data_IF_863057354838
#
_entry.id   IF_863057354838
#
_cell.length_a   1.000
_cell.length_b   1.000
_cell.length_c   1.000
_cell.angle_alpha   90.00
_cell.angle_beta   90.00
_cell.angle_gamma   90.00
#
_symmetry.space_group_name_H-M   'P 1'
#
loop_
_entity.id
_entity.type
_entity.pdbx_description
1 polymer ?
#
# COMPACT_ATOMS: atom_id res chain seq x y z
N UNK A 1 -28.14 -36.54 25.30
CA UNK A 1 -28.61 -36.66 23.89
C UNK A 1 -29.12 -35.78 23.22
N UNK A 2 -29.97 -35.19 23.87
CA UNK A 2 -31.24 -34.23 23.54
C UNK A 2 -30.62 -32.47 23.04
N UNK A 3 -29.03 -32.17 23.72
CA UNK A 3 -28.72 -30.98 23.06
C UNK A 3 -28.04 -30.91 22.17
N UNK A 4 -27.53 -31.84 21.76
CA UNK A 4 -26.56 -31.84 20.42
C UNK A 4 -27.60 -31.49 19.31
N UNK A 5 -28.26 -31.92 19.28
CA UNK A 5 -29.44 -32.41 17.72
C UNK A 5 -30.35 -30.54 17.75
N UNK A 6 -30.03 -30.03 18.91
CA UNK A 6 -31.03 -28.86 18.90
C UNK A 6 -29.93 -27.51 18.36
N UNK A 7 -28.56 -27.78 18.45
CA UNK A 7 -27.21 -26.68 17.90
C UNK A 7 -27.21 -26.94 16.89
N UNK A 8 -27.02 -28.34 15.91
CA UNK A 8 -27.29 -28.20 14.62
C UNK A 8 -28.37 -27.94 13.94
N UNK A 9 -29.44 -28.00 14.48
CA UNK A 9 -30.62 -27.72 13.77
C UNK A 9 -30.31 -26.25 13.35
N UNK A 10 -30.32 -25.56 14.51
CA UNK A 10 -29.97 -23.91 14.77
C UNK A 10 -29.08 -23.77 13.22
N UNK A 11 -27.76 -23.72 13.70
CA UNK A 11 -27.03 -24.03 12.56
C UNK A 11 -27.15 -24.28 10.48
N UNK A 12 -28.13 -25.44 10.55
CA UNK A 12 -28.89 -25.34 9.36
C UNK A 12 -29.93 -24.30 9.04
N UNK A 13 -30.98 -23.85 10.03
CA UNK A 13 -31.35 -22.92 9.62
C UNK A 13 -30.78 -21.54 9.31
N UNK A 14 -30.05 -20.96 10.24
CA UNK A 14 -29.19 -20.26 10.20
C UNK A 14 -28.67 -19.94 8.87
N UNK A 15 -28.00 -21.01 8.13
CA UNK A 15 -26.85 -21.46 6.80
C UNK A 15 -28.40 -21.17 5.51
N UNK A 16 -29.74 -21.80 5.62
CA UNK A 16 -30.55 -21.64 4.74
C UNK A 16 -31.51 -20.12 5.30
N UNK A 17 -31.20 -19.35 6.17
CA UNK A 17 -31.70 -18.33 6.04
C UNK A 17 -30.73 -17.33 5.60
N UNK A 18 -29.20 -17.32 5.64
CA UNK A 18 -28.09 -16.56 5.06
C UNK A 18 -28.76 -17.06 3.46
N UNK A 19 -28.55 -17.98 3.10
CA UNK A 19 -29.25 -18.28 1.33
C UNK A 19 -30.28 -17.85 1.15
N UNK A 20 -31.25 -17.86 1.90
CA UNK A 20 -32.60 -17.49 2.13
C UNK A 20 -32.12 -15.47 1.74
N UNK A 21 -31.78 -15.12 2.48
CA UNK A 21 -30.89 -13.49 2.30
C UNK A 21 -30.36 -13.00 1.04
N UNK A 22 -29.84 -13.81 0.68
CA UNK A 22 -28.80 -13.45 -0.42
C UNK A 22 -29.74 -13.83 -1.65
N UNK A 23 -30.37 -15.27 -1.78
CA UNK A 23 -31.53 -15.39 -3.12
C UNK A 23 -32.23 -14.01 -2.67
N UNK A 24 -33.03 -13.63 -1.63
CA UNK A 24 -34.13 -12.08 -1.72
C UNK A 24 -33.02 -10.80 -2.36
N UNK A 25 -31.75 -10.85 -1.87
CA UNK A 25 -31.13 -9.64 -2.54
C UNK A 25 -30.47 -9.91 -3.66
N UNK A 26 -30.60 -10.72 -4.50
CA UNK A 26 -30.40 -11.74 -6.05
C UNK A 26 -32.27 -11.14 -6.53
N UNK A 27 -32.93 -10.84 -6.07
CA UNK A 27 -34.71 -10.97 -6.35
C UNK A 27 -35.03 -9.38 -6.60
N UNK A 28 -34.12 -8.58 -6.44
CA UNK A 28 -34.44 -6.97 -5.66
C UNK A 28 -33.85 -6.59 -7.43
N UNK A 29 -33.47 -7.60 -8.47
CA UNK A 29 -33.48 -7.17 -10.29
C UNK A 29 -34.50 -6.93 -10.59
N UNK A 30 -35.56 -6.10 -10.13
CA UNK A 30 -36.74 -5.69 -10.65
C UNK A 30 -37.80 -4.55 -9.96
N UNK A 31 -37.34 -3.75 -9.04
CA UNK A 31 -37.81 -2.99 -8.24
C UNK A 31 -37.40 -1.64 -8.42
N UNK A 32 -38.05 -0.24 -8.94
CA UNK A 32 -38.34 0.71 -8.79
C UNK A 32 -36.47 1.31 -8.14
N UNK A 33 -35.71 1.93 -8.89
CA UNK A 33 -35.17 2.57 -8.93
C UNK A 33 -35.22 3.84 -8.05
N UNK A 34 -34.95 4.71 -7.04
CA UNK A 34 -35.44 5.14 -5.94
C UNK A 34 -35.15 6.03 -6.75
N UNK A 35 -36.08 7.10 -6.69
CA UNK A 35 -35.91 8.51 -7.69
C UNK A 35 -34.62 9.73 -6.85
N UNK A 36 -34.22 10.06 -8.30
CA UNK A 36 -32.61 10.78 -8.00
C UNK A 36 -31.77 9.95 -8.06
N UNK A 37 -31.64 8.27 -7.12
CA UNK A 37 -30.38 7.46 -7.60
C UNK A 37 -30.24 7.05 -8.77
N UNK A 38 -28.83 7.02 -9.11
CA UNK A 38 -28.11 5.96 -9.87
C UNK A 38 -27.20 5.03 -9.61
N UNK A 39 -26.91 3.92 -9.97
CA UNK A 39 -25.77 2.64 -9.70
C UNK A 39 -25.85 1.77 -10.93
N UNK A 40 -24.19 1.76 -10.81
CA UNK A 40 -23.72 1.33 -11.35
C UNK A 40 -22.77 -0.15 -11.04
N UNK A 41 -22.90 -1.08 -11.19
CA UNK A 41 -22.18 -2.20 -11.14
C UNK A 41 -21.07 -2.41 -11.88
N UNK A 42 -19.95 -2.72 -11.23
CA UNK A 42 -18.80 -3.37 -12.52
C UNK A 42 -18.16 -4.09 -11.27
N UNK A 43 -17.00 -5.14 -12.16
CA UNK A 43 -16.25 -5.40 -11.92
C UNK A 43 -15.08 -6.62 -12.33
N UNK A 44 -13.93 -7.59 -11.86
CA UNK A 44 -13.28 -8.34 -12.77
C UNK A 44 -12.97 -9.53 -12.68
N UNK A 45 -13.19 -10.81 -13.29
CA UNK A 45 -12.81 -11.42 -12.86
C UNK A 45 -11.25 -11.66 -13.44
N UNK A 46 -10.18 -12.23 -12.44
CA UNK A 46 -8.76 -11.80 -12.51
C UNK A 46 -8.15 -12.86 -11.89
N UNK A 47 -7.09 -13.74 -12.90
CA UNK A 47 -6.50 -14.65 -12.35
C UNK A 47 -4.79 -14.43 -12.67
N UNK A 48 -4.14 -15.02 -11.67
CA UNK A 48 -2.54 -14.29 -11.52
C UNK A 48 -1.76 -15.54 -11.74
N UNK A 49 -0.72 -15.81 -12.61
CA UNK A 49 -0.12 -16.55 -12.63
C UNK A 49 1.26 -16.16 -12.03
N UNK A 50 2.33 -16.92 -11.49
CA UNK A 50 3.25 -15.83 -11.32
C UNK A 50 4.60 -17.08 -11.30
N UNK A 51 5.68 -16.69 -11.74
CA UNK A 51 7.04 -17.31 -11.47
C UNK A 51 8.20 -16.43 -11.00
N UNK A 52 9.01 -16.46 -9.94
CA UNK A 52 9.72 -16.25 -9.37
C UNK A 52 11.23 -17.18 -9.43
N UNK A 53 12.22 -16.70 -9.64
CA UNK A 53 13.66 -17.59 -9.22
C UNK A 53 14.16 -17.94 -8.22
N UNK A 54 14.04 -16.83 -7.46
CA UNK A 54 14.26 -17.04 -5.72
C UNK A 54 13.29 -16.23 -5.03
N UNK A 55 13.42 -16.63 -3.49
CA UNK A 55 12.08 -16.20 -2.70
C UNK A 55 12.55 -14.80 -2.74
N UNK A 56 11.11 -14.16 -2.14
CA UNK A 56 11.22 -12.38 -2.42
C UNK A 56 10.50 -12.14 -0.93
N UNK A 57 11.07 -10.62 -0.74
CA UNK A 57 10.03 -9.78 -0.06
C UNK A 57 8.96 -9.76 -0.50
N UNK A 58 7.63 -9.96 0.09
CA UNK A 58 6.51 -9.77 -0.57
C UNK A 58 5.45 -9.61 0.50
N UNK A 59 3.87 -9.58 -0.30
CA UNK A 59 2.94 -9.98 0.70
C UNK A 59 1.51 -10.70 -0.22
N UNK A 60 0.23 -11.38 0.12
CA UNK A 60 -0.16 -11.86 -0.51
C UNK A 60 0.00 -13.10 -1.49
N UNK A 61 1.27 -13.83 -0.84
CA UNK A 61 2.01 -15.05 -1.27
C UNK A 61 2.51 -14.80 -2.30
N UNK A 62 3.11 -13.82 -2.64
CA UNK A 62 4.14 -13.87 -3.75
C UNK A 62 3.33 -12.88 -4.95
N UNK A 63 1.81 -12.50 -5.04
CA UNK A 63 0.87 -11.59 -5.91
C UNK A 63 1.90 -10.40 -5.78
N UNK A 64 1.67 -9.37 -4.66
CA UNK A 64 2.45 -8.22 -4.78
C UNK A 64 3.83 -8.53 -4.27
N UNK A 65 4.70 -8.26 -5.18
CA UNK A 65 6.36 -8.32 -5.77
C UNK A 65 6.93 -7.15 -4.80
N UNK A 66 7.81 -7.19 -4.28
CA UNK A 66 8.42 -5.72 -3.82
C UNK A 66 9.74 -6.02 -4.73
N UNK A 67 10.90 -6.97 -3.85
CA UNK A 67 12.44 -7.23 -4.16
C UNK A 67 13.23 -8.49 -4.03
N UNK A 68 13.84 -8.76 -4.45
CA UNK A 68 14.45 -10.59 -3.94
C UNK A 68 14.92 -10.21 -2.13
N UNK A 69 14.44 -11.55 -1.44
CA UNK A 69 15.59 -11.60 -0.31
C UNK A 69 16.86 -11.86 -0.10
N UNK A 70 17.51 -11.49 0.80
CA UNK A 70 18.85 -11.55 0.79
C UNK A 70 19.15 -13.06 0.65
N UNK A 71 20.60 -13.46 0.31
CA UNK A 71 20.88 -14.83 1.40
C UNK A 71 21.03 -15.37 2.36
N UNK A 72 20.32 -16.12 2.70
CA UNK A 72 19.88 -16.97 3.72
C UNK A 72 20.81 -18.50 3.96
N UNK A 73 22.19 -18.17 4.16
CA UNK A 73 23.14 -19.56 4.02
C UNK A 73 22.79 -20.48 5.17
N UNK A 74 22.53 -21.75 4.41
CA UNK A 74 23.01 -22.93 5.79
C UNK A 74 24.03 -23.26 6.63
N UNK A 75 23.81 -24.06 7.09
CA UNK A 75 25.53 -24.48 7.81
C UNK A 75 26.29 -24.86 6.84
N UNK A 76 26.09 -25.59 5.73
CA UNK A 76 27.04 -25.90 4.51
C UNK A 76 27.27 -24.40 3.46
N UNK A 77 26.67 -23.14 3.61
CA UNK A 77 26.98 -22.59 2.89
C UNK A 77 26.15 -22.21 1.48
N UNK A 78 24.87 -23.24 1.94
CA UNK A 78 23.79 -23.18 0.58
C UNK A 78 22.69 -21.96 0.90
N UNK A 79 22.68 -20.81 -0.08
CA UNK A 79 21.58 -20.40 0.24
C UNK A 79 19.97 -20.57 0.02
N UNK A 80 19.59 -20.55 1.08
CA UNK A 80 18.18 -21.61 0.99
C UNK A 80 16.90 -20.54 0.66
N UNK A 81 17.52 -18.83 0.67
CA UNK A 81 16.32 -18.41 -0.27
C UNK A 81 16.76 -18.37 -2.09
N UNK A 82 17.44 -19.08 -2.54
CA UNK A 82 17.74 -19.53 -3.94
C UNK A 82 17.33 -20.41 -4.00
N UNK A 83 15.62 -20.47 -4.17
CA UNK A 83 14.60 -21.22 -4.48
C UNK A 83 13.23 -20.60 -5.40
N UNK A 84 13.45 -21.17 -6.38
CA UNK A 84 11.99 -21.08 -7.20
C UNK A 84 10.75 -21.00 -6.63
N UNK A 85 9.66 -20.34 -6.97
CA UNK A 85 9.00 -20.22 -6.04
C UNK A 85 7.64 -19.89 -7.65
N UNK A 86 6.08 -20.10 -7.14
CA UNK A 86 5.61 -19.56 -7.82
C UNK A 86 4.37 -20.35 -7.51
N UNK A 87 3.14 -19.61 -8.36
CA UNK A 87 1.40 -19.52 -7.86
C UNK A 87 0.49 -18.86 -8.78
N UNK A 88 -0.75 -19.48 -8.54
CA UNK A 88 -2.10 -19.15 -9.30
C UNK A 88 -3.34 -19.09 -8.65
N UNK A 89 -3.23 -17.39 -9.07
CA UNK A 89 -4.19 -16.81 -7.54
C UNK A 89 -5.65 -16.22 -8.91
N UNK A 90 -6.74 -15.99 -7.97
CA UNK A 90 -7.80 -15.52 -8.04
C UNK A 90 -8.04 -14.25 -7.40
N UNK A 91 -7.35 -14.03 -6.31
CA UNK A 91 -7.51 -13.16 -5.38
C UNK A 91 -8.28 -12.05 -5.58
N UNK A 92 -7.32 -11.25 -6.54
CA UNK A 92 -7.90 -9.74 -7.25
C UNK A 92 -9.10 -9.71 -8.18
N UNK A 93 -10.05 -10.99 -8.38
CA UNK A 93 -11.44 -10.84 -8.30
C UNK A 93 -11.77 -9.68 -7.82
N UNK A 94 -12.51 -8.56 -8.52
CA UNK A 94 -12.93 -7.14 -7.69
C UNK A 94 -14.52 -7.42 -8.01
N UNK A 95 -15.44 -6.65 -7.10
CA UNK A 95 -16.88 -6.18 -7.33
C UNK A 95 -16.96 -4.82 -7.14
N UNK A 96 -17.95 -3.75 -7.41
CA UNK A 96 -17.71 -2.82 -6.99
C UNK A 96 -19.16 -2.11 -7.63
N UNK A 97 -19.89 -0.87 -7.00
CA UNK A 97 -21.06 -0.33 -7.32
C UNK A 97 -20.47 1.35 -7.29
N UNK A 98 -20.99 1.84 -8.04
CA UNK A 98 -20.56 3.31 -8.35
C UNK A 98 -22.31 4.03 -7.98
N UNK A 99 -22.34 4.74 -6.84
CA UNK A 99 -23.90 5.56 -6.66
C UNK A 99 -23.53 6.73 -7.10
N UNK A 100 -24.71 7.48 -7.81
CA UNK A 100 -25.01 8.84 -7.91
C UNK A 100 -26.56 8.85 -7.17
N UNK A 101 -26.52 9.75 -6.22
CA UNK A 101 -27.46 10.32 -5.23
C UNK A 101 -27.84 11.53 -5.46
N UNK A 102 -29.58 12.21 -4.92
CA UNK A 102 -29.80 13.23 -5.00
C UNK A 102 -29.03 14.27 -4.35
N UNK A 103 -29.08 15.31 -4.98
CA UNK A 103 -28.06 16.44 -4.47
C UNK A 103 -28.75 17.21 -3.19
N UNK A 104 -27.12 17.19 -2.51
CA UNK A 104 -27.09 17.83 -1.19
C UNK A 104 -26.85 19.38 -1.31
N UNK A 105 -28.66 20.34 -1.13
CA UNK A 105 -27.96 21.35 -1.60
C UNK A 105 -27.42 21.94 -3.14
N UNK A 106 -26.45 22.42 -3.17
CA UNK A 106 -26.05 22.60 -4.76
C UNK A 106 -24.96 21.75 -5.06
N UNK A 107 -24.46 20.76 -4.15
CA UNK A 107 -23.75 19.76 -3.89
C UNK A 107 -24.05 18.42 -4.84
N UNK A 108 -23.85 17.87 -6.25
CA UNK A 108 -23.65 16.75 -6.45
C UNK A 108 -23.29 15.68 -5.92
N UNK A 109 -24.14 14.46 -5.23
CA UNK A 109 -23.69 13.79 -4.39
C UNK A 109 -23.06 12.01 -5.17
N UNK A 110 -22.40 11.28 -4.56
CA UNK A 110 -21.94 10.56 -5.05
C UNK A 110 -21.35 9.54 -3.86
N UNK A 111 -21.50 7.68 -4.01
CA UNK A 111 -20.75 7.03 -3.29
C UNK A 111 -20.01 5.97 -4.26
N UNK A 112 -19.18 5.35 -3.75
CA UNK A 112 -18.15 3.88 -4.24
C UNK A 112 -18.30 3.05 -3.15
N UNK A 113 -18.59 1.71 -3.40
CA UNK A 113 -17.98 0.42 -2.46
C UNK A 113 -17.29 -0.12 -4.00
N UNK A 114 -16.39 -0.62 -3.34
CA UNK A 114 -15.35 -2.07 -3.85
C UNK A 114 -14.72 -2.43 -3.32
N UNK A 115 -14.60 -3.74 -3.25
CA UNK A 115 -14.32 -5.15 -2.59
C UNK A 115 -13.38 -6.40 -3.74
N UNK A 116 -11.99 -6.85 -3.03
CA UNK A 116 -11.85 -7.58 -3.90
C UNK A 116 -11.62 -8.78 -2.45
N UNK A 117 -10.88 -9.92 -3.35
CA UNK A 117 -10.89 -11.52 -2.28
C UNK A 117 -9.63 -11.44 -1.81
N UNK A 118 -8.64 -10.43 -1.60
CA UNK A 118 -7.02 -10.68 -1.38
C UNK A 118 -7.40 -10.63 0.33
N UNK A 119 -8.23 -10.82 1.10
CA UNK A 119 -8.49 -10.58 2.10
C UNK A 119 -7.44 -9.98 3.27
N UNK A 120 -6.81 -10.55 4.81
CA UNK A 120 -6.22 -9.54 5.13
C UNK A 120 -4.82 -10.10 5.71
N UNK A 121 -3.47 -9.51 5.85
CA UNK A 121 -2.46 -10.48 6.63
C UNK A 121 -2.12 -11.48 5.35
N UNK A 122 -2.20 -12.51 6.25
CA UNK A 122 -2.02 -14.16 5.54
C UNK A 122 -3.22 -15.07 5.08
N UNK A 123 -4.42 -14.21 5.71
CA UNK A 123 -5.46 -14.75 5.40
C UNK A 123 -6.19 -14.36 4.30
N UNK A 124 -6.21 -15.63 3.20
CA UNK A 124 -6.25 -15.05 1.69
C UNK A 124 -7.94 -15.80 1.74
N UNK A 125 -8.50 -14.92 0.17
CA UNK A 125 -10.08 -15.68 -0.21
C UNK A 125 -11.21 -15.22 0.81
N UNK A 126 -10.82 -14.23 1.72
CA UNK A 126 -12.12 -13.23 2.25
C UNK A 126 -11.80 -11.82 1.62
N UNK A 127 -13.01 -11.53 1.91
CA UNK A 127 -13.81 -10.54 1.29
C UNK A 127 -12.86 -8.72 1.79
N UNK A 128 -11.94 -8.17 1.52
CA UNK A 128 -11.55 -7.21 1.69
C UNK A 128 -12.04 -5.80 1.08
N UNK A 129 -12.44 -4.82 1.81
CA UNK A 129 -12.27 -3.38 1.39
C UNK A 129 -11.64 -3.01 0.46
N UNK A 130 -11.88 -2.26 -0.62
CA UNK A 130 -10.69 -1.79 -1.42
C UNK A 130 -11.42 -0.17 -1.27
N UNK A 131 -12.86 0.31 -1.30
CA UNK A 131 -13.56 2.02 -1.70
C UNK A 131 -14.33 1.57 -0.84
N UNK A 132 -14.16 2.52 0.01
CA UNK A 132 -15.53 3.21 0.38
C UNK A 132 -15.68 4.68 1.35
N UNK A 133 -16.36 5.47 0.41
CA UNK A 133 -16.49 7.02 0.47
C UNK A 133 -17.73 7.30 -0.01
N UNK A 134 -18.21 8.42 0.17
CA UNK A 134 -18.84 9.55 -0.24
C UNK A 134 -18.16 10.51 -1.04
N UNK A 135 -19.08 11.80 -1.69
CA UNK A 135 -18.49 12.52 -2.32
C UNK A 135 -18.91 13.65 -2.38
N UNK A 136 -18.86 14.72 -2.40
CA UNK A 136 -19.75 16.38 -2.46
C UNK A 136 -18.82 17.16 -3.43
N UNK A 137 -19.87 17.72 -4.40
CA UNK A 137 -19.24 18.32 -5.59
C UNK A 137 -19.96 19.46 -6.13
N UNK A 138 -19.24 20.59 -6.10
CA UNK A 138 -19.83 22.34 -6.07
C UNK A 138 -19.28 22.01 -8.03
N UNK A 139 -18.78 21.30 -8.41
CA UNK A 139 -18.04 21.77 -9.90
C UNK A 139 -16.64 22.28 -10.00
N UNK A 140 -16.66 23.44 -8.74
CA UNK A 140 -14.99 23.89 -8.59
C UNK A 140 -14.80 22.92 -7.06
N UNK A 141 -14.99 23.13 -6.46
CA UNK A 141 -14.72 22.24 -5.24
C UNK A 141 -15.46 21.11 -4.94
N UNK A 142 -14.62 20.39 -3.94
CA UNK A 142 -15.00 18.26 -3.84
C UNK A 142 -14.55 18.32 -2.83
N UNK A 143 -15.71 17.77 -1.54
CA UNK A 143 -15.45 17.16 -0.48
C UNK A 143 -15.55 15.64 -0.52
N UNK A 144 -14.36 14.45 -0.46
CA UNK A 144 -14.89 13.02 -0.01
C UNK A 144 -14.30 12.92 1.31
N UNK A 145 -15.38 11.81 1.56
CA UNK A 145 -15.01 11.08 2.88
C UNK A 145 -15.11 9.97 3.24
N UNK A 146 -14.18 9.09 3.19
CA UNK A 146 -13.83 7.81 3.47
C UNK A 146 -12.63 6.95 2.66
N UNK A 147 -13.02 5.87 2.45
CA UNK A 147 -11.32 4.71 2.36
C UNK A 147 -11.32 5.39 0.44
N UNK A 148 -10.36 5.99 0.29
CA UNK A 148 -10.11 5.65 -1.34
C UNK A 148 -8.60 5.53 -1.31
N UNK A 149 -8.02 5.89 -2.14
CA UNK A 149 -6.23 6.01 -2.86
C UNK A 149 -5.54 7.02 -1.56
N UNK A 150 -4.60 6.63 -1.21
CA UNK A 150 -3.85 7.76 -0.86
C UNK A 150 -3.39 8.64 -1.44
N UNK A 151 -3.24 9.96 -1.62
CA UNK A 151 -3.12 11.22 -2.51
C UNK A 151 -1.42 10.90 -2.99
N UNK A 152 -0.41 10.29 -2.00
CA UNK A 152 1.16 10.19 -2.52
C UNK A 152 0.60 8.82 -3.71
N UNK A 153 -0.38 8.02 -3.67
CA UNK A 153 -0.69 7.17 -5.16
C UNK A 153 -1.04 8.18 -6.14
N UNK A 154 -2.09 8.85 -6.17
CA UNK A 154 -2.40 10.04 -6.60
C UNK A 154 -2.96 9.49 -8.53
N UNK A 155 -3.19 10.47 -9.13
CA UNK A 155 -3.61 10.12 -10.43
C UNK A 155 -2.68 9.82 -11.56
N UNK A 156 -1.70 9.59 -11.54
CA UNK A 156 -0.41 9.49 -11.95
C UNK A 156 0.25 7.75 -11.75
N UNK A 157 0.12 6.56 -11.80
CA UNK A 157 0.30 5.47 -11.51
C UNK A 157 0.83 4.85 -12.72
N UNK A 158 1.86 3.09 -12.64
CA UNK A 158 2.23 2.78 -14.07
C UNK A 158 0.94 1.96 -14.15
N UNK A 159 1.01 1.31 -15.25
CA UNK A 159 0.24 0.51 -16.16
C UNK A 159 1.01 -0.33 -16.34
N UNK A 160 1.05 -1.47 -15.12
CA UNK A 160 1.90 -2.91 -15.29
C UNK A 160 0.96 -3.58 -15.07
N UNK A 161 1.16 -5.29 -15.39
CA UNK A 161 0.29 -6.40 -14.94
C UNK A 161 0.78 -6.56 -13.29
N UNK A 162 1.47 -6.78 -13.22
CA UNK A 162 2.43 -6.65 -11.04
C UNK A 162 1.16 -6.20 -10.42
N UNK A 163 0.85 -7.05 -9.39
CA UNK A 163 -0.10 -6.09 -8.36
C UNK A 163 0.48 -5.11 -7.43
N UNK A 164 1.60 -5.12 -7.78
CA UNK A 164 1.99 -4.25 -6.68
C UNK A 164 2.31 -2.68 -7.04
N UNK A 165 1.95 -2.93 -8.79
CA UNK A 165 2.06 -1.50 -9.55
C UNK A 165 3.16 -0.51 -9.18
N UNK A 166 4.04 -1.36 -9.18
CA UNK A 166 5.09 -0.26 -9.12
C UNK A 166 6.14 -0.34 -7.77
N UNK A 167 6.00 -0.48 -6.58
CA UNK A 167 5.85 -1.09 -5.37
C UNK A 167 7.10 -1.53 -5.34
N UNK A 168 8.23 -1.32 -4.59
CA UNK A 168 8.53 -0.49 -3.39
C UNK A 168 8.75 0.81 -4.40
N UNK A 169 8.53 1.47 -5.72
CA UNK A 169 8.33 2.82 -6.20
C UNK A 169 7.76 3.82 -6.59
N UNK A 170 6.68 3.49 -6.47
CA UNK A 170 5.08 3.61 -6.59
C UNK A 170 4.80 3.50 -4.95
N UNK A 171 4.28 4.67 -4.69
CA UNK A 171 3.60 4.45 -3.14
C UNK A 171 2.10 3.91 -3.09
N UNK A 172 2.23 2.71 -2.46
CA UNK A 172 1.06 1.86 -2.78
C UNK A 172 -0.25 2.25 -1.64
N UNK A 173 -1.31 2.69 -1.45
CA UNK A 173 -1.75 2.31 -0.15
C UNK A 173 -3.21 2.97 -0.42
N UNK A 174 -4.19 2.53 0.57
CA UNK A 174 -5.52 3.09 1.01
C UNK A 174 -5.97 3.30 2.35
N UNK A 175 -6.44 4.52 2.47
CA UNK A 175 -6.65 4.82 3.49
C UNK A 175 -8.10 5.66 3.69
N UNK A 176 -8.88 5.42 4.93
CA UNK A 176 -9.79 6.77 5.33
C UNK A 176 -9.21 8.33 5.58
N UNK A 177 -9.19 8.95 4.83
CA UNK A 177 -9.51 10.05 4.51
C UNK A 177 -10.90 11.22 3.60
N UNK A 178 -10.33 12.28 4.73
CA UNK A 178 -10.93 13.55 4.54
C UNK A 178 -10.04 14.17 3.48
N UNK A 179 -10.80 14.45 1.97
CA UNK A 179 -10.00 14.91 0.96
C UNK A 179 -10.94 16.13 0.62
N UNK A 180 -10.28 16.94 0.44
CA UNK A 180 -10.93 18.55 -0.86
C UNK A 180 -9.87 19.00 -1.56
N UNK A 181 -10.32 19.23 -2.86
CA UNK A 181 -10.16 19.50 -4.11
C UNK A 181 -10.87 20.92 -4.50
N UNK A 182 -9.87 21.55 -5.22
CA UNK A 182 -10.21 23.11 -5.58
C UNK A 182 -9.80 23.02 -7.22
N UNK A 183 -10.50 23.06 -8.18
CA UNK A 183 -10.17 23.28 -9.36
C UNK A 183 -10.32 24.82 -9.89
N UNK A 184 -9.28 25.21 -10.53
CA UNK A 184 -9.83 26.40 -11.10
C UNK A 184 -8.79 26.57 -12.83
N UNK A 185 -9.63 26.62 -13.81
CA UNK A 185 -9.02 26.19 -15.25
C UNK A 185 -8.12 24.91 -15.17
N UNK A 186 -6.73 24.63 -15.16
CA UNK A 186 -5.90 23.57 -15.43
C UNK A 186 -5.17 23.34 -14.59
N UNK A 187 -5.80 24.12 -12.83
CA UNK A 187 -4.93 23.39 -11.50
C UNK A 187 -6.09 22.99 -11.06
N UNK A 188 -5.22 21.97 -10.37
CA UNK A 188 -6.55 21.57 -9.38
C UNK A 188 -5.56 21.31 -7.67
N UNK A 189 -6.42 21.91 -6.91
CA UNK A 189 -5.39 21.88 -5.58
C UNK A 189 -5.80 20.29 -4.85
N UNK A 190 -5.18 19.98 -4.12
CA UNK A 190 -5.83 18.93 -3.07
C UNK A 190 -5.07 18.95 -1.83
N UNK A 191 -5.63 18.84 -0.76
CA UNK A 191 -5.57 18.72 0.41
C UNK A 191 -6.44 17.59 1.20
N UNK A 192 -5.46 16.97 2.30
CA UNK A 192 -6.15 15.53 2.84
C UNK A 192 -5.79 15.25 4.10
N UNK A 193 -6.85 14.84 5.20
CA UNK A 193 -6.36 14.62 6.76
C UNK A 193 -6.82 12.68 6.40
N UNK A 194 -5.62 11.76 7.12
CA UNK A 194 -5.70 10.70 6.82
C UNK A 194 -5.42 9.93 7.83
N UNK A 195 -6.39 8.52 7.76
CA UNK A 195 -5.73 7.82 8.51
C UNK A 195 -5.50 6.03 8.28
N UNK A 196 -4.72 5.63 9.01
CA UNK A 196 -4.42 4.24 8.32
C UNK A 196 -5.12 2.86 9.16
N UNK A 197 -5.55 2.05 8.27
CA UNK A 197 -6.63 1.11 8.09
C UNK A 197 -6.29 -0.44 7.83
N UNK A 198 -5.68 -0.19 6.81
CA UNK A 198 -4.83 -1.46 5.92
C UNK A 198 -3.10 -1.58 5.63
N UNK A 199 -2.90 -0.56 5.71
CA UNK A 199 -1.37 0.28 5.16
C UNK A 199 -0.72 0.44 6.17
N UNK A 200 -0.12 0.34 7.31
CA UNK A 200 0.33 0.63 8.42
C UNK A 200 1.65 0.77 8.72
N UNK A 201 1.53 2.27 9.42
CA UNK A 201 3.52 2.53 9.92
C UNK A 201 3.69 1.46 10.50
N UNK A 202 5.19 1.33 10.29
CA UNK A 202 5.92 0.34 11.10
C UNK A 202 6.57 1.14 12.73
N UNK A 203 6.66 0.37 13.64
CA UNK A 203 7.29 0.55 14.70
C UNK A 203 8.01 -0.40 15.49
N UNK A 204 8.55 -0.11 16.58
CA UNK A 204 9.25 -0.92 17.87
C UNK A 204 8.74 -2.76 17.23
N UNK A 205 10.27 -3.50 16.94
CA UNK A 205 10.39 -4.67 16.08
C UNK A 205 9.37 -5.32 15.04
N UNK A 206 9.64 -3.92 14.19
CA UNK A 206 9.00 -4.09 12.72
C UNK A 206 7.75 -4.52 13.03
N UNK A 207 6.98 -4.06 13.68
CA UNK A 207 5.76 -4.73 14.03
C UNK A 207 4.71 -3.44 13.18
N UNK A 208 3.72 -3.73 12.46
CA UNK A 208 3.08 -2.50 11.63
C UNK A 208 1.62 -2.16 12.50
N UNK A 209 1.30 -1.23 13.01
CA UNK A 209 0.17 -1.06 13.68
C UNK A 209 -0.32 0.21 13.17
N UNK A 210 -2.07 0.06 14.05
CA UNK A 210 -3.00 1.14 13.78
C UNK A 210 -2.17 2.17 14.79
N UNK A 211 -2.24 1.49 16.05
CA UNK A 211 -1.87 2.01 16.98
C UNK A 211 -0.87 3.63 16.98
N UNK A 212 -0.21 3.22 16.40
CA UNK A 212 1.25 4.53 16.12
C UNK A 212 0.65 5.71 15.61
N UNK A 213 -0.19 5.84 14.57
CA UNK A 213 -0.69 6.66 14.16
C UNK A 213 -1.96 7.49 15.43
N UNK A 214 -2.70 6.46 16.07
CA UNK A 214 -3.52 6.57 16.79
C UNK A 214 -3.40 7.26 17.97
N UNK A 215 -2.16 6.62 18.17
CA UNK A 215 -1.66 7.30 20.02
C UNK A 215 -1.21 8.61 19.63
N UNK A 216 -0.74 9.52 18.33
CA UNK A 216 -0.24 10.17 18.13
C UNK A 216 -1.47 11.84 18.04
N UNK A 217 -2.49 11.05 18.10
CA UNK A 217 -4.15 11.89 17.95
C UNK A 217 -4.17 12.94 16.91
N UNK A 218 -3.06 12.67 15.94
CA UNK A 218 -2.53 13.56 14.70
C UNK A 218 -2.63 12.75 13.38
N UNK A 219 -3.98 13.06 12.55
CA UNK A 219 -3.99 12.36 11.35
C UNK A 219 -2.73 12.67 10.45
N UNK A 220 -2.04 11.65 9.35
CA UNK A 220 -1.58 12.64 8.24
C UNK A 220 -2.07 13.49 7.39
N UNK A 221 -1.02 14.44 7.14
CA UNK A 221 -1.69 15.58 6.15
C UNK A 221 -1.34 15.02 4.89
N UNK A 222 -1.70 15.53 3.54
CA UNK A 222 -1.18 15.97 2.37
C UNK A 222 -1.68 17.10 1.81
N UNK A 223 -1.00 18.19 1.03
CA UNK A 223 -1.04 18.69 0.56
C UNK A 223 -0.61 18.36 -0.99
N UNK A 224 -1.04 18.66 -2.14
CA UNK A 224 -0.56 18.94 -3.74
C UNK A 224 -1.04 19.86 -4.72
N UNK A 225 -1.17 19.78 -5.51
CA UNK A 225 -1.29 20.84 -6.79
C UNK A 225 -1.21 19.99 -7.94
N UNK A 226 -1.95 19.63 -9.07
CA UNK A 226 -1.86 19.13 -10.71
C UNK A 226 -1.74 20.29 -11.30
N UNK A 227 -1.33 20.17 -12.42
CA UNK A 227 -1.91 20.74 -13.70
C UNK A 227 -2.26 19.95 -14.76
N UNK A 228 -3.27 20.47 -15.69
CA UNK A 228 -3.76 19.37 -16.10
C UNK A 228 -4.06 19.89 -17.88
N UNK A 229 -3.74 19.72 -18.64
CA UNK A 229 -3.55 20.01 -19.73
C UNK A 229 -3.83 19.22 -21.47
N UNK A 230 -4.96 19.29 -21.59
CA UNK A 230 -4.78 18.12 -23.26
C UNK A 230 -4.35 16.95 -22.71
N UNK A 231 -3.64 16.61 -23.21
CA UNK A 231 -2.64 15.11 -22.89
C UNK A 231 -1.70 14.73 -21.59
N UNK A 232 -1.39 16.04 -21.08
CA UNK A 232 -0.41 16.15 -19.23
C UNK A 232 -1.43 16.07 -18.49
N UNK A 233 -0.58 15.50 -17.62
CA UNK A 233 -0.68 15.66 -15.96
C UNK A 233 0.53 15.60 -15.73
N UNK A 234 1.03 17.18 -14.58
CA UNK A 234 2.15 16.99 -13.89
C UNK A 234 1.93 17.59 -12.82
N UNK A 235 2.37 17.49 -11.22
CA UNK A 235 1.75 17.48 -10.35
C UNK A 235 2.91 17.58 -9.10
N UNK A 236 3.14 18.13 -7.77
CA UNK A 236 4.35 18.08 -6.88
C UNK A 236 3.13 17.94 -5.57
N UNK A 237 3.78 16.83 -4.80
CA UNK A 237 2.75 17.06 -3.19
C UNK A 237 3.66 16.71 -2.39
N UNK A 238 3.21 17.58 -1.14
CA UNK A 238 3.79 17.22 0.47
C UNK A 238 3.11 16.80 1.21
N UNK A 239 3.31 15.84 2.09
CA UNK A 239 3.02 14.93 2.81
C UNK A 239 3.51 14.70 4.26
N UNK A 240 2.92 15.17 5.21
CA UNK A 240 3.13 15.16 6.67
C UNK A 240 2.92 13.91 8.03
N UNK A 241 3.72 13.19 7.88
CA UNK A 241 3.29 12.07 8.93
C UNK A 241 3.62 12.04 10.53
N UNK A 242 3.31 11.91 11.33
CA UNK A 242 3.53 12.21 13.13
C UNK A 242 2.75 10.79 13.71
N UNK A 243 3.59 10.26 13.85
CA UNK A 243 3.60 8.96 14.84
C UNK A 243 4.11 9.06 16.44
N UNK A 244 3.44 8.43 17.12
CA UNK A 244 3.98 7.76 18.25
C UNK A 244 4.05 6.72 18.83
N UNK A 245 5.24 5.90 18.23
CA UNK A 245 5.90 4.69 18.26
C UNK A 245 5.83 4.25 19.51
N UNK A 246 5.68 4.78 20.70
CA UNK A 246 5.33 3.96 22.02
C UNK A 246 4.54 5.09 22.74
N UNK A 247 4.04 4.46 24.29
CA UNK A 247 2.97 5.08 24.87
C UNK A 247 3.88 5.08 26.46
N UNK A 248 4.78 4.09 26.71
CA UNK A 248 4.71 3.57 27.86
C UNK A 248 6.52 3.28 27.39
N UNK A 249 7.58 3.09 28.17
CA UNK A 249 8.63 2.01 27.98
C UNK A 249 9.15 2.10 29.66
N UNK A 250 9.73 0.38 29.73
CA UNK A 250 9.63 0.01 30.74
C UNK A 250 11.57 -0.69 30.47
N UNK A 251 12.35 0.33 31.88
CA UNK A 251 13.38 0.71 32.14
C UNK A 251 14.23 -0.69 32.85
N UNK A 252 14.88 -1.36 32.66
CA UNK A 252 15.60 -1.91 34.08
C UNK A 252 16.50 -1.57 35.06
N UNK A 253 15.98 -1.49 36.40
CA UNK A 253 16.05 -0.30 37.66
C UNK A 253 17.27 -1.52 38.40
N UNK A 254 17.52 -2.54 38.38
CA UNK A 254 18.33 -3.56 39.11
C UNK A 254 18.25 -5.05 38.60
N UNK A 255 18.88 -5.98 39.38
CA UNK A 255 18.60 -7.25 39.49
C UNK A 255 18.44 -8.05 40.70
N UNK A 256 17.63 -9.01 40.96
CA UNK A 256 18.08 -9.62 42.20
C UNK A 256 18.51 -10.95 41.75
N UNK A 257 20.30 -10.49 43.26
CA UNK A 257 20.98 -11.74 43.04
C UNK A 257 20.75 -13.09 43.44
N UNK A 258 19.25 -13.01 44.05
CA UNK A 258 19.32 -14.17 44.43
C UNK A 258 18.17 -15.24 43.48
N UNK A 259 17.38 -14.38 42.56
CA UNK A 259 16.27 -14.68 41.28
C UNK A 259 16.53 -15.02 40.42
N UNK A 260 17.07 -13.81 39.87
CA UNK A 260 17.51 -13.54 38.01
C UNK A 260 16.59 -12.53 37.93
N UNK A 261 15.35 -12.29 38.59
CA UNK A 261 14.32 -11.12 38.33
C UNK A 261 14.93 -10.15 38.08
N UNK A 262 14.45 -9.03 36.83
CA UNK A 262 15.00 -8.37 36.82
C UNK A 262 14.04 -7.51 37.13
N UNK A 263 14.39 -6.32 38.47
CA UNK A 263 13.54 -5.31 38.16
C UNK A 263 13.20 -4.19 37.66
N UNK A 264 12.25 -3.92 36.97
CA UNK A 264 12.24 -3.01 36.24
C UNK A 264 10.75 -2.06 36.26
N UNK A 265 11.04 -0.70 36.10
CA UNK A 265 10.32 0.38 36.10
C UNK A 265 9.08 0.70 35.13
N UNK A 266 8.15 0.94 34.50
CA UNK A 266 7.27 0.90 33.75
C UNK A 266 7.16 2.95 33.60
N UNK A 267 7.37 3.82 32.54
CA UNK A 267 6.94 5.62 32.86
C UNK A 267 6.50 5.40 31.29
N UNK A 268 5.30 6.19 31.69
CA UNK A 268 4.92 7.03 30.76
C UNK A 268 6.08 7.50 29.67
N UNK A 269 5.65 7.22 28.28
CA UNK A 269 6.45 8.75 27.61
C UNK A 269 5.69 8.99 26.22
N UNK A 270 6.32 10.33 25.74
CA UNK A 270 5.75 11.43 24.60
C UNK A 270 6.25 11.43 23.33
N UNK A 271 7.38 10.17 23.24
CA UNK A 271 8.04 10.67 21.90
C UNK A 271 6.83 10.54 20.57
N UNK A 272 7.65 11.19 19.64
CA UNK A 272 6.66 11.30 18.42
C UNK A 272 8.15 11.05 17.42
N UNK A 273 8.06 10.80 16.29
CA UNK A 273 8.30 10.94 15.24
C UNK A 273 7.83 11.71 13.73
N UNK A 274 7.85 12.69 13.68
CA UNK A 274 7.25 13.61 12.57
C UNK A 274 8.06 13.73 11.14
N UNK A 275 7.81 12.85 10.13
CA UNK A 275 8.28 13.83 9.22
C UNK A 275 7.25 14.44 7.50
N UNK A 276 8.67 14.68 7.31
CA UNK A 276 8.02 15.39 5.71
C UNK A 276 8.35 14.34 4.57
N UNK A 277 7.26 14.36 3.59
CA UNK A 277 7.79 13.65 2.46
C UNK A 277 7.35 13.91 1.13
N UNK A 278 8.14 14.24 -0.19
CA UNK A 278 7.82 15.05 -1.22
C UNK A 278 7.56 14.19 -2.56
N UNK A 279 6.40 14.48 -3.39
CA UNK A 279 6.66 13.82 -4.75
C UNK A 279 6.58 15.15 -5.39
N UNK A 280 6.98 14.44 -6.83
CA UNK A 280 6.64 15.04 -8.58
C UNK A 280 6.33 14.06 -9.11
N UNK A 281 5.45 14.32 -9.97
CA UNK A 281 4.59 13.31 -11.03
C UNK A 281 4.46 14.01 -12.62
N UNK A 282 4.66 13.44 -13.53
CA UNK A 282 4.06 13.46 -14.86
C UNK A 282 3.48 12.06 -15.46
N UNK A 283 2.23 12.54 -16.21
CA UNK A 283 1.68 11.97 -17.25
C UNK A 283 1.52 12.48 -18.63
N UNK A 284 2.14 11.81 -19.33
CA UNK A 284 1.56 11.93 -20.86
C UNK A 284 0.72 10.87 -21.54
N UNK A 285 -0.88 10.96 -21.97
CA UNK A 285 -1.25 10.36 -22.46
C UNK A 285 -2.00 10.72 -23.47
N UNK A 286 -1.98 10.02 -24.89
CA UNK A 286 -2.52 10.04 -26.20
C UNK A 286 -3.72 8.81 -26.55
N UNK A 287 -3.95 8.56 -27.70
CA UNK A 287 -4.84 7.32 -28.53
C UNK A 287 -4.05 6.54 -28.17
N UNK A 288 -2.57 6.70 -28.51
CA UNK A 288 -1.85 5.07 -28.45
C UNK A 288 -0.72 5.39 -27.22
N UNK A 289 -0.20 6.28 -26.98
CA UNK A 289 1.27 6.88 -25.74
C UNK A 289 0.34 6.72 -24.58
N UNK A 290 0.96 6.20 -23.60
CA UNK A 290 0.90 6.50 -22.25
C UNK A 290 2.66 6.59 -21.75
N UNK A 291 2.80 7.79 -21.27
CA UNK A 291 4.62 7.95 -20.97
C UNK A 291 3.78 8.66 -19.50
N UNK A 292 4.33 7.79 -18.34
CA UNK A 292 4.11 8.33 -16.70
C UNK A 292 5.56 8.09 -16.26
N UNK A 293 6.13 9.10 -15.18
CA UNK A 293 6.83 9.23 -14.40
C UNK A 293 6.73 10.19 -12.50
N UNK A 294 7.02 8.88 -11.70
CA UNK A 294 7.02 9.89 -10.46
C UNK A 294 8.60 9.66 -9.59
N UNK A 295 8.67 10.61 -9.28
CA UNK A 295 9.72 10.75 -7.95
C UNK A 295 9.01 11.14 -6.43
N UNK A 296 9.52 9.96 -5.54
CA UNK A 296 9.41 10.67 -3.99
C UNK A 296 10.67 10.57 -3.63
N UNK A 297 10.40 11.54 -2.65
CA UNK A 297 11.59 11.59 -1.45
C UNK A 297 11.06 11.44 -0.08
N UNK A 298 10.87 9.99 0.37
CA UNK A 298 9.96 9.90 1.39
C UNK A 298 10.78 9.66 2.82
N UNK A 299 9.82 9.69 3.55
CA UNK A 299 10.92 9.97 4.71
C UNK A 299 10.28 9.34 5.76
N UNK A 300 10.20 7.90 6.29
CA UNK A 300 9.37 6.92 6.59
C UNK A 300 7.92 6.99 6.38
N UNK A 301 8.19 6.21 4.75
CA UNK A 301 6.60 5.97 4.11
C UNK A 301 6.20 4.85 4.53
N UNK A 302 6.58 3.87 5.17
CA UNK A 302 6.00 2.62 4.99
C UNK A 302 4.65 2.34 5.04
N UNK A 303 3.89 2.96 5.85
CA UNK A 303 2.30 3.31 5.61
C UNK A 303 2.08 3.29 4.19
N UNK A 304 3.20 3.10 3.16
CA UNK A 304 2.73 3.62 1.83
C UNK A 304 3.21 2.30 1.14
N UNK A 305 3.47 1.09 1.58
CA UNK A 305 4.77 0.18 0.86
C UNK A 305 5.55 0.39 0.61
N UNK A 306 6.18 1.24 0.63
CA UNK A 306 7.80 1.87 0.71
C UNK A 306 8.38 1.32 1.54
N UNK A 307 9.83 1.06 0.55
CA UNK A 307 11.04 1.29 2.02
C UNK A 307 11.15 2.40 2.59
N UNK A 308 11.99 1.93 3.45
CA UNK A 308 12.21 3.51 5.14
C UNK A 308 11.92 3.03 6.09
N UNK A 309 11.84 4.08 7.30
CA UNK A 309 11.05 3.82 8.37
C UNK A 309 12.18 5.32 9.50
N UNK A 310 12.69 4.56 10.49
CA UNK A 310 13.47 5.46 11.25
C UNK A 310 14.33 4.36 12.36
N UNK A 311 15.34 5.52 12.70
CA UNK A 311 16.34 5.05 13.70
C UNK A 311 15.91 5.62 15.32
N UNK A 312 16.62 4.94 16.29
CA UNK A 312 16.65 5.35 17.64
C UNK A 312 17.68 6.20 17.97
N UNK A 313 17.49 7.31 17.43
CA UNK A 313 19.02 8.23 17.86
C UNK A 313 19.54 8.73 19.27
N UNK A 314 18.65 8.79 19.82
CA UNK A 314 18.83 9.08 21.75
C UNK A 314 18.24 7.78 22.46
N UNK A 315 18.31 7.83 23.61
CA UNK A 315 17.48 7.39 24.70
C UNK A 315 17.58 7.64 25.87
N UNK A 316 16.41 8.52 26.78
CA UNK A 316 16.48 9.18 28.32
C UNK A 316 16.87 7.49 28.97
N UNK A 317 17.26 7.88 29.67
CA UNK A 317 18.55 6.50 30.92
C UNK A 317 17.36 6.19 32.17
N UNK A 318 16.72 7.18 32.48
CA UNK A 318 15.74 7.12 33.46
C UNK A 318 14.44 6.68 32.86
N UNK A 319 14.14 7.72 31.87
CA UNK A 319 12.37 7.20 31.33
C UNK A 319 12.20 6.12 30.81
N UNK A 320 12.92 5.36 29.37
CA UNK A 320 13.57 4.85 28.67
C UNK A 320 12.73 5.69 27.45
N UNK A 321 12.56 7.21 27.28
CA UNK A 321 11.96 7.74 26.53
C UNK A 321 13.48 7.96 25.09
N UNK A 322 12.84 7.99 23.61
CA UNK A 322 13.10 7.95 22.49
C UNK A 322 13.51 9.29 22.02
N UNK A 323 14.57 9.49 21.53
CA UNK A 323 14.69 10.54 20.63
C UNK A 323 14.43 9.49 18.89
N UNK A 324 14.00 9.64 17.97
CA UNK A 324 13.78 9.08 16.36
C UNK A 324 14.66 10.25 15.28
N UNK A 325 15.24 9.40 14.44
CA UNK A 325 15.72 10.32 13.02
C UNK A 325 15.25 9.02 12.14
N UNK A 326 14.22 9.99 11.17
CA UNK A 326 13.85 9.17 9.53
C UNK A 326 14.75 8.93 8.83
N UNK A 327 15.00 7.53 8.58
CA UNK A 327 15.58 7.14 7.04
C UNK A 327 14.76 7.96 5.97
N UNK A 328 15.82 8.51 5.13
CA UNK A 328 14.92 9.16 3.97
C UNK A 328 15.72 8.33 3.10
N UNK A 329 14.53 8.01 1.69
CA UNK A 329 15.05 7.14 0.55
C UNK A 329 14.56 8.17 -0.37
N UNK A 330 15.17 8.15 -1.83
CA UNK A 330 15.01 8.61 -2.90
C UNK A 330 14.27 7.49 -3.81
N UNK A 331 12.94 7.64 -4.47
CA UNK A 331 12.42 6.27 -5.55
C UNK A 331 11.79 6.97 -6.32
N UNK A 332 12.29 6.85 -7.74
CA UNK A 332 11.70 7.28 -8.79
C UNK A 332 11.41 5.99 -9.74
N UNK A 333 10.35 6.01 -10.45
CA UNK A 333 9.89 4.88 -11.64
C UNK A 333 9.45 5.85 -13.00
N UNK A 334 9.55 5.21 -14.32
CA UNK A 334 9.05 5.31 -15.43
C UNK A 334 8.40 4.65 -15.91
N UNK A 335 7.37 4.65 -16.69
CA UNK A 335 6.40 3.84 -17.36
C UNK A 335 6.11 4.54 -19.08
N UNK A 336 6.50 3.50 -19.43
CA UNK A 336 6.17 3.54 -21.29
C UNK A 336 5.06 2.59 -21.80
N UNK A 337 3.64 3.12 -22.15
CA UNK A 337 3.10 2.02 -22.74
C UNK A 337 2.75 2.26 -24.46
N UNK A 338 2.70 1.57 -24.93
CA UNK A 338 2.33 2.11 -26.73
C UNK A 338 1.47 1.28 -27.29
N UNK A 339 0.33 1.69 -27.96
CA UNK A 339 -0.80 1.05 -28.82
C UNK A 339 -2.21 0.73 -27.81
N UNK A 340 -3.43 0.25 -28.40
CA UNK A 340 -4.46 0.17 -27.72
C UNK A 340 -5.23 -1.16 -27.84
N UNK A 341 -5.28 -2.12 -28.78
CA UNK A 341 -5.38 -3.81 -28.54
C UNK A 341 -4.13 -4.32 -28.38
N UNK A 342 -3.15 -4.08 -28.85
CA UNK A 342 -1.52 -4.90 -28.43
C UNK A 342 -0.81 -4.16 -27.84
N UNK A 343 -0.58 -4.23 -26.56
CA UNK A 343 -0.24 -2.65 -25.82
C UNK A 343 0.95 -3.15 -24.81
N UNK A 344 2.71 -3.47 -25.63
CA UNK A 344 3.95 -3.62 -25.31
C UNK A 344 4.12 -1.95 -24.35
N UNK A 345 4.81 -2.63 -22.60
CA UNK A 345 5.05 -1.89 -22.24
C UNK A 345 6.14 -2.06 -21.60
N UNK A 346 6.83 -1.18 -20.93
CA UNK A 346 8.13 -1.18 -20.41
C UNK A 346 8.03 -0.21 -18.74
N UNK A 347 8.88 -0.81 -17.89
CA UNK A 347 8.71 0.07 -16.28
C UNK A 347 9.74 -0.35 -16.17
N UNK A 348 10.62 1.14 -15.23
CA UNK A 348 11.96 0.93 -14.80
C UNK A 348 11.27 1.76 -13.46
N UNK A 349 12.19 0.77 -12.05
CA UNK A 349 12.19 1.65 -10.86
C UNK A 349 13.17 1.54 -10.05
N UNK A 350 13.24 2.67 -9.86
CA UNK A 350 15.05 2.80 -8.69
C UNK A 350 14.57 3.37 -7.19
N UNK A 351 15.22 2.61 -6.55
CA UNK A 351 14.90 3.71 -5.23
C UNK A 351 16.46 3.28 -4.00
N UNK A 352 16.58 4.43 -3.84
CA UNK A 352 18.26 4.59 -3.05
C UNK A 352 17.70 5.33 -1.22
N UNK A 353 18.27 4.13 -0.50
CA UNK A 353 18.27 4.45 1.03
C UNK A 353 19.56 5.58 1.06
N UNK A 354 19.14 6.70 1.57
CA UNK A 354 20.32 8.00 2.17
C UNK A 354 20.09 8.30 3.35
N UNK A 355 20.32 7.23 4.29
CA UNK A 355 20.29 7.29 5.69
C UNK A 355 19.24 7.63 6.64
N UNK A 356 19.80 8.16 7.75
CA UNK A 356 18.77 9.10 8.41
C UNK A 356 19.73 10.59 8.60
N UNK A 357 20.96 10.36 8.08
CA UNK A 357 21.57 11.26 8.12
C UNK A 357 22.29 11.70 10.13
N UNK A 358 21.57 11.61 10.97
CA UNK A 358 21.89 11.34 12.51
C UNK A 358 22.57 9.70 12.52
N UNK A 359 23.16 9.95 14.35
CA UNK A 359 23.56 8.74 14.64
C UNK A 359 22.55 8.08 14.94
N UNK A 360 22.22 6.97 15.10
CA UNK A 360 21.18 5.83 15.10
C UNK A 360 22.14 4.64 16.08
N UNK A 361 20.99 3.85 16.68
CA UNK A 361 21.03 2.77 17.59
C UNK A 361 20.82 1.72 16.69
N UNK A 362 19.55 1.89 16.24
CA UNK A 362 18.85 0.76 15.92
C UNK A 362 17.66 0.99 14.76
N UNK A 363 16.98 0.39 13.74
CA UNK A 363 16.38 1.03 13.08
C UNK A 363 15.06 -0.02 12.74
N UNK A 364 13.91 0.94 12.97
CA UNK A 364 12.24 0.24 12.52
C UNK A 364 11.86 0.93 11.26
N UNK A 365 11.24 -0.29 10.15
CA UNK A 365 11.55 -0.12 9.19
C UNK A 365 10.81 -1.10 8.26
N UNK A 366 11.03 -1.15 7.09
CA UNK A 366 11.08 -2.07 5.50
C UNK A 366 11.88 -1.53 4.86
N UNK A 367 12.78 -2.75 4.73
CA UNK A 367 13.72 -3.33 4.08
C UNK A 367 14.98 -2.13 4.60
N UNK A 368 15.43 -1.97 5.99
CA UNK A 368 16.31 -1.47 6.49
C UNK A 368 17.74 -2.00 6.97
N UNK A 369 17.75 -2.53 5.78
CA UNK A 369 19.45 -3.70 5.26
C UNK A 369 19.24 -3.59 3.90
N UNK A 370 18.29 -2.52 3.30
CA UNK A 370 18.54 -2.47 1.67
C UNK A 370 19.04 -1.07 1.52
N UNK A 371 20.07 -0.98 0.70
CA UNK A 371 20.76 0.04 0.24
C UNK A 371 19.98 0.65 -1.19
N UNK A 372 19.47 -0.35 -2.19
CA UNK A 372 19.20 0.56 -3.19
C UNK A 372 18.49 -1.10 -4.08
N UNK A 373 17.25 -1.06 -4.43
CA UNK A 373 16.98 -1.64 -5.49
C UNK A 373 16.59 -0.71 -6.93
N UNK A 374 16.48 -1.62 -7.83
CA UNK A 374 16.40 -1.76 -9.25
C UNK A 374 15.29 -2.96 -9.74
N UNK A 375 14.54 -1.96 -10.60
CA UNK A 375 13.62 -3.24 -11.27
C UNK A 375 13.98 -2.65 -12.66
N UNK A 376 13.37 -3.59 -13.48
CA UNK A 376 13.29 -3.45 -15.21
C UNK A 376 12.34 -4.25 -15.46
N UNK A 377 11.27 -4.01 -16.39
CA UNK A 377 9.91 -4.83 -16.56
C UNK A 377 9.52 -4.74 -18.14
N UNK A 378 9.67 -5.39 -18.73
CA UNK A 378 8.58 -5.96 -19.71
C UNK A 378 7.42 -6.17 -20.00
N UNK A 379 6.54 -5.70 -20.41
CA UNK A 379 5.37 -6.67 -20.99
C UNK A 379 4.60 -6.31 -22.25
N UNK A 380 3.51 -7.38 -22.56
CA UNK A 380 2.84 -7.17 -23.20
C UNK A 380 1.82 -7.59 -23.21
N UNK A 381 0.02 -6.74 -23.33
CA UNK A 381 -1.46 -7.04 -23.16
C UNK A 381 -2.14 -6.95 -24.42
N UNK A 382 -3.01 -8.14 -24.53
CA UNK A 382 -4.07 -8.04 -25.53
C UNK A 382 -5.29 -7.73 -25.17
N UNK A 383 -6.24 -6.36 -25.69
CA UNK A 383 -7.05 -6.16 -25.30
C UNK A 383 -8.30 -6.72 -26.10
N UNK A 384 -9.53 -6.48 -25.87
CA UNK A 384 -10.30 -6.54 -26.94
C UNK A 384 -11.45 -6.31 -25.57
N UNK A 385 -13.01 -6.12 -26.12
CA UNK A 385 -14.22 -6.00 -25.17
C UNK A 385 -14.24 -6.90 -24.27
N UNK A 386 -14.69 -6.58 -23.18
CA UNK A 386 -14.69 -7.13 -21.67
C UNK A 386 -13.66 -7.98 -21.43
N UNK A 387 -12.27 -8.19 -22.36
CA UNK A 387 -11.09 -9.04 -22.01
C UNK A 387 -9.67 -8.03 -21.95
N UNK A 388 -8.46 -8.55 -21.27
CA UNK A 388 -7.37 -8.63 -20.92
C UNK A 388 -6.79 -9.84 -20.70
N UNK A 389 -5.64 -10.06 -22.10
CA UNK A 389 -4.57 -11.28 -21.35
C UNK A 389 -3.63 -10.38 -21.32
N UNK A 390 -2.49 -10.97 -20.28
CA UNK A 390 -1.32 -10.17 -20.69
C UNK A 390 -0.15 -11.54 -20.33
N UNK A 391 1.10 -10.82 -20.16
CA UNK A 391 2.54 -11.41 -19.83
C UNK A 391 3.30 -10.23 -19.74
N UNK A 392 3.84 -10.38 -18.34
CA UNK A 392 4.96 -9.49 -17.85
C UNK A 392 6.10 -10.23 -17.25
N UNK A 393 7.42 -9.90 -17.82
CA UNK A 393 8.53 -10.19 -17.14
C UNK A 393 9.80 -9.16 -16.53
N UNK A 394 9.80 -9.63 -15.53
CA UNK A 394 10.38 -8.59 -14.61
C UNK A 394 12.19 -8.94 -14.03
N UNK A 395 12.81 -7.99 -14.43
CA UNK A 395 14.05 -8.31 -13.80
C UNK A 395 14.46 -7.48 -12.60
N UNK A 396 14.81 -8.24 -11.39
CA UNK A 396 15.09 -6.73 -10.31
C UNK A 396 16.70 -7.45 -9.68
N UNK A 397 16.84 -6.61 -8.99
CA UNK A 397 18.11 -6.74 -7.53
C UNK A 397 17.63 -5.77 -6.88
N UNK A 398 18.04 -6.39 -5.79
CA UNK A 398 18.02 -5.53 -4.23
C UNK A 398 19.72 -5.65 -3.49
N UNK A 399 19.95 -4.44 -3.13
CA UNK A 399 21.22 -4.33 -2.74
C UNK A 399 21.64 -4.67 -0.74
N UNK A 400 21.97 -5.46 -0.34
CA UNK A 400 22.04 -6.01 1.37
C UNK A 400 23.42 -5.58 2.14
N UNK A 401 23.37 -4.85 2.56
CA UNK A 401 24.46 -4.62 3.74
C UNK A 401 24.11 -4.52 5.46
N UNK A 402 25.62 -3.76 5.75
CA UNK A 402 25.09 -3.65 7.15
C UNK A 402 25.32 -1.78 7.19
N UNK A 403 24.31 -1.60 8.55
CA UNK A 403 24.07 -0.06 8.80
C UNK A 403 25.16 0.31 9.19
N UNK A 404 25.61 1.13 8.89
CA UNK A 404 26.42 2.95 9.46
C UNK A 404 25.89 3.29 10.55
N UNK A 405 26.20 3.08 11.70
CA UNK A 405 25.52 3.48 12.98
C UNK A 405 25.47 5.13 13.04
N UNK A 406 26.51 5.96 12.19
CA UNK A 406 26.70 7.24 12.67
C UNK A 406 25.91 8.05 11.64
N UNK A 407 25.13 7.49 10.64
CA UNK A 407 24.40 8.40 9.47
C UNK A 407 23.46 6.93 9.23
N UNK A 408 22.89 6.27 9.72
CA UNK A 408 21.76 5.02 8.96
C UNK A 408 22.00 4.37 7.74
N UNK A 409 22.90 4.51 7.03
CA UNK A 409 23.17 4.58 5.63
C UNK A 409 23.43 2.44 5.49
N UNK A 410 23.06 2.10 4.31
CA UNK A 410 23.57 0.65 4.32
C UNK A 410 25.22 0.49 3.81
N UNK A 411 25.87 0.42 3.95
CA UNK A 411 27.47 -0.10 3.39
C UNK A 411 27.60 -1.54 3.44
N UNK A 412 28.81 -1.60 2.37
CA UNK A 412 29.63 -3.17 2.18
C UNK A 412 28.52 -4.21 1.25
N UNK A 413 28.09 -3.50 0.75
CA UNK A 413 26.79 -3.97 0.05
C UNK A 413 27.16 -5.31 -1.05
N UNK A 414 26.32 -6.17 -0.98
CA UNK A 414 26.27 -7.23 -2.15
C UNK A 414 25.02 -7.47 -3.03
N UNK A 415 24.42 -7.68 -4.06
CA UNK A 415 23.58 -7.28 -4.61
C UNK A 415 22.96 -8.99 -4.80
N UNK A 416 21.72 -8.91 -5.17
CA UNK A 416 20.88 -10.31 -4.88
C UNK A 416 19.73 -9.88 -6.20
N UNK A 417 19.59 -10.81 -7.07
CA UNK A 417 18.70 -10.44 -8.54
C UNK A 417 17.37 -12.13 -8.37
N UNK A 418 16.62 -11.56 -8.20
CA UNK A 418 15.16 -11.97 -9.24
C UNK A 418 14.67 -12.01 -10.46
N UNK A 419 14.32 -13.36 -11.04
CA UNK A 419 13.87 -12.94 -12.44
C UNK A 419 12.07 -13.10 -11.95
N UNK A 420 11.42 -12.73 -12.65
CA UNK A 420 9.48 -12.91 -12.30
C UNK A 420 9.07 -12.92 -13.67
N UNK A 421 8.30 -13.68 -13.71
CA UNK A 421 7.07 -13.63 -15.26
C UNK A 421 6.13 -13.95 -14.35
N UNK A 422 4.83 -13.19 -14.84
CA UNK A 422 3.41 -13.01 -14.28
C UNK A 422 2.48 -13.05 -15.63
N UNK A 423 1.73 -13.81 -15.92
CA UNK A 423 0.52 -14.13 -16.88
C UNK A 423 -0.55 -14.17 -16.19
N UNK A 424 -1.71 -13.02 -17.02
CA UNK A 424 -2.60 -12.74 -16.57
C UNK A 424 -3.54 -12.88 -17.44
N UNK A 425 -5.10 -13.73 -16.95
CA UNK A 425 -6.56 -13.05 -17.50
C UNK A 425 -7.36 -12.43 -16.56
N UNK A 426 -8.16 -11.90 -17.46
CA UNK A 426 -9.26 -10.53 -16.52
C UNK A 426 -10.39 -11.19 -17.87
N UNK A 427 -11.83 -11.03 -17.10
CA UNK A 427 -12.88 -10.96 -17.90
C UNK A 427 -13.27 -9.24 -16.70
N UNK A 428 -13.91 -8.36 -17.48
CA UNK A 428 -14.18 -7.16 -17.06
C UNK A 428 -15.87 -6.95 -17.44
N UNK A 429 -16.37 -6.61 -16.43
CA UNK A 429 -18.25 -6.06 -16.91
C UNK A 429 -18.26 -5.07 -15.74
#
# INVERSE_FOLDING_TARGET
>A
MYLCTSFYANILLMKKNLLLTVCLLAAINGSAQKKDFSYKFYGQIRTDLYYNSRANQETVDGLFYMYPLDERLDANGKDLNATANGSFYTLYTRLGVDVTGPKLGKAKTSAKVEVDFRGSGTSYSTVRLRHAYLNLDWGKSALLLGQTWHPLFGDVSPQILNLSVGAPFQPFSRAPQIRYQFKNKNMQLTAAAIWQSQYLSVGPNNVKSQNYIKNSCVPEIYAGIDYKAKNWLAGVGIELLSIKPRTEATVPVGSDNDSQEVISHTYKVDERITTLSYEAHVRYTNKNWFIAAKSVLGSNLTQTSMLGGYGVKAIDKLTGEQEYASILNSSSWLNVVYGQKWKPGIFLGYTKNLGTGDAVTKLYGTGTDVDQVVMAGAELTYNVAHWKFGLEYTLSSAWYGSMDASNGKIKDTHSVCNNRIVGVAMFMF
#
